data_IF_854385956823
#
_entry.id   IF_854385956823
#
_cell.length_a   1.000
_cell.length_b   1.000
_cell.length_c   1.000
_cell.angle_alpha   90.00
_cell.angle_beta   90.00
_cell.angle_gamma   90.00
#
_symmetry.space_group_name_H-M   'P 1'
#
loop_
_entity.id
_entity.type
_entity.pdbx_description
1 polymer ?
#
# COMPACT_ATOMS: atom_id res chain seq x y z
N UNK A 1 -17.96 21.41 10.52
CA UNK A 1 -16.89 20.80 8.99
C UNK A 1 -16.03 19.50 9.35
N UNK A 2 -16.35 18.55 9.15
CA UNK A 2 -15.20 17.54 8.98
C UNK A 2 -14.57 17.77 8.35
N UNK A 3 -13.24 17.68 8.44
CA UNK A 3 -11.93 18.12 7.86
C UNK A 3 -11.47 16.59 7.29
N UNK A 4 -11.24 16.70 6.03
CA UNK A 4 -10.63 15.84 4.59
C UNK A 4 -10.50 14.38 4.75
N UNK A 5 -11.34 13.64 4.94
CA UNK A 5 -10.79 12.41 4.92
C UNK A 5 -10.48 11.87 3.62
N UNK A 6 -8.94 11.80 3.00
CA UNK A 6 -8.92 11.14 1.33
C UNK A 6 -9.67 9.94 1.21
N UNK A 7 -10.40 9.45 -0.12
CA UNK A 7 -11.04 8.42 -0.51
C UNK A 7 -10.45 7.62 0.50
N UNK A 8 -11.03 6.02 0.53
CA UNK A 8 -10.72 4.85 0.98
C UNK A 8 -10.13 4.31 -0.06
N UNK A 9 -8.98 3.78 0.25
CA UNK A 9 -8.28 2.98 -1.02
C UNK A 9 -8.94 1.89 -1.77
N UNK A 10 -9.01 1.94 -3.08
CA UNK A 10 -10.25 0.91 -3.67
C UNK A 10 -9.92 0.30 -3.56
N UNK A 11 -9.76 -0.72 -2.50
CA UNK A 11 -8.96 -2.19 -2.36
C UNK A 11 -7.71 -2.42 -1.29
N UNK A 12 -7.97 -3.22 -0.39
CA UNK A 12 -6.82 -3.39 0.47
C UNK A 12 -5.19 -4.56 0.02
N UNK A 13 -4.68 -4.07 -0.25
CA UNK A 13 -2.96 -4.00 -0.86
C UNK A 13 -2.76 -5.35 0.31
N UNK A 14 -3.40 -6.15 1.53
CA UNK A 14 -3.41 -7.40 2.06
C UNK A 14 -3.76 -8.54 1.43
N UNK A 15 -5.38 -8.23 1.30
CA UNK A 15 -6.08 -8.83 0.63
C UNK A 15 -5.58 -9.10 -0.94
N UNK A 16 -5.59 -8.59 -1.61
CA UNK A 16 -4.54 -8.64 -2.99
C UNK A 16 -3.61 -9.52 -2.72
N UNK A 17 -2.44 -9.28 -1.54
CA UNK A 17 -0.89 -10.39 -1.31
C UNK A 17 -1.44 -11.20 -1.51
N UNK A 18 -2.93 -11.57 -0.65
CA UNK A 18 -2.69 -13.12 -0.02
C UNK A 18 -3.63 -13.84 -1.17
N UNK A 19 -4.08 -13.09 -2.41
CA UNK A 19 -4.85 -13.62 -3.57
C UNK A 19 -3.92 -14.10 -4.62
N UNK A 20 -3.56 -12.93 -4.65
CA UNK A 20 -2.13 -13.16 -6.29
C UNK A 20 -1.19 -13.23 -5.89
N UNK A 21 -0.35 -12.56 -4.69
CA UNK A 21 1.30 -12.43 -4.61
C UNK A 21 1.42 -11.08 -4.80
N UNK A 22 2.84 -10.89 -5.04
CA UNK A 22 3.52 -9.86 -5.34
C UNK A 22 3.55 -9.20 -6.46
N UNK A 23 3.43 -10.37 -7.18
CA UNK A 23 3.42 -9.93 -8.58
C UNK A 23 2.31 -9.58 -9.01
N UNK A 24 1.21 -10.38 -8.57
CA UNK A 24 -0.20 -9.44 -9.08
C UNK A 24 -0.64 -8.08 -8.31
N UNK A 25 0.14 -8.05 -6.80
CA UNK A 25 -0.30 -6.58 -6.22
C UNK A 25 0.82 -6.06 -7.14
N UNK A 26 1.75 -5.65 -7.47
CA UNK A 26 2.40 -4.94 -8.09
C UNK A 26 1.76 -4.63 -9.67
N UNK A 27 1.01 -5.31 -10.34
CA UNK A 27 0.30 -5.41 -11.27
C UNK A 27 -1.29 -4.53 -11.23
N UNK A 28 -1.44 -4.67 -10.20
CA UNK A 28 -3.11 -3.94 -9.90
C UNK A 28 -2.57 -2.40 -9.04
N UNK A 29 -1.55 -2.52 -8.54
CA UNK A 29 -0.84 -1.29 -8.21
C UNK A 29 -0.58 -0.15 -9.76
N UNK A 30 -0.01 -0.93 -10.66
CA UNK A 30 0.33 -0.22 -11.69
C UNK A 30 -1.07 0.55 -12.41
N UNK A 31 -1.43 -0.16 -12.31
CA UNK A 31 -3.42 0.10 -13.16
C UNK A 31 -3.91 1.69 -11.96
N UNK A 32 -3.24 1.65 -11.23
CA UNK A 32 -3.61 3.36 -10.56
C UNK A 32 -2.95 4.11 -10.27
N UNK A 33 -3.75 5.51 -10.57
CA UNK A 33 -2.92 6.49 -10.57
C UNK A 33 -2.69 6.96 -9.11
N UNK A 34 -1.21 7.95 -9.15
CA UNK A 34 -0.06 8.02 -8.25
C UNK A 34 -1.22 8.74 -6.73
N UNK A 35 -2.78 9.19 -6.90
CA UNK A 35 -3.02 10.01 -5.79
C UNK A 35 -4.22 8.73 -5.65
N UNK A 36 -4.47 7.83 -5.98
CA UNK A 36 -5.13 6.38 -5.40
C UNK A 36 -4.00 5.96 -4.39
N UNK A 37 -3.08 5.59 -5.21
CA UNK A 37 -1.65 5.15 -4.44
C UNK A 37 -1.40 5.76 -3.13
N UNK A 38 -1.45 7.47 -3.54
CA UNK A 38 -1.11 7.85 -1.81
C UNK A 38 -2.56 7.89 -0.86
N UNK A 39 -3.68 7.62 -1.32
CA UNK A 39 -5.06 7.11 -0.49
C UNK A 39 -4.27 6.16 0.32
N UNK A 40 -3.74 4.94 -0.27
CA UNK A 40 -3.80 3.72 -0.26
C UNK A 40 -2.46 4.01 1.19
N UNK A 41 -1.40 4.35 0.54
CA UNK A 41 -0.79 4.04 2.15
C UNK A 41 -1.15 5.41 2.54
N UNK A 42 -2.37 6.50 2.83
CA UNK A 42 -2.72 6.81 3.81
C UNK A 42 -2.87 6.19 4.81
N UNK A 43 -3.84 5.48 4.41
CA UNK A 43 -5.29 4.71 5.04
C UNK A 43 -4.31 3.33 5.59
N UNK A 44 -3.30 3.13 4.86
CA UNK A 44 -2.46 1.91 5.62
C UNK A 44 -1.06 2.62 6.64
N UNK A 45 -0.81 3.87 6.99
CA UNK A 45 0.33 3.94 7.16
C UNK A 45 1.52 4.01 6.59
N UNK A 46 1.63 3.63 5.34
CA UNK A 46 3.07 3.04 4.95
C UNK A 46 3.91 4.27 4.58
N UNK A 47 3.37 5.22 5.11
CA UNK A 47 4.07 6.64 5.17
C UNK A 47 4.79 6.94 6.63
N UNK A 48 5.59 6.15 6.89
CA UNK A 48 6.95 6.53 8.23
C UNK A 48 8.01 7.32 7.92
N UNK A 49 8.23 7.62 6.84
CA UNK A 49 9.34 8.27 6.49
C UNK A 49 8.75 9.88 5.78
N UNK A 50 7.26 10.48 5.49
CA UNK A 50 6.72 10.94 4.94
C UNK A 50 7.03 11.18 3.24
N UNK A 51 8.03 10.10 2.89
CA UNK A 51 8.58 10.33 1.86
C UNK A 51 7.17 9.88 0.50
N UNK A 52 7.00 8.94 1.00
CA UNK A 52 5.74 8.67 -0.07
C UNK A 52 4.28 9.50 -1.13
N UNK A 53 4.95 10.46 0.01
CA UNK A 53 3.37 11.62 -0.25
C UNK A 53 4.26 12.93 -0.99
N UNK A 54 5.54 13.22 -1.28
CA UNK A 54 5.75 13.87 -1.97
C UNK A 54 6.67 13.03 -2.87
N UNK A 55 6.67 11.97 -3.36
CA UNK A 55 7.21 11.29 -5.07
C UNK A 55 6.36 11.38 -6.07
N UNK A 56 7.11 11.73 -7.22
CA UNK A 56 6.30 12.29 -8.26
C UNK A 56 5.65 11.36 -9.23
N UNK A 57 6.68 9.78 -9.40
CA UNK A 57 6.78 8.62 -9.93
C UNK A 57 5.99 7.64 -9.19
N UNK A 58 4.46 7.28 -9.79
CA UNK A 58 3.59 6.14 -9.06
C UNK A 58 4.44 5.11 -9.09
N UNK A 59 5.29 4.12 -10.15
CA UNK A 59 6.03 3.32 -9.50
C UNK A 59 7.02 3.39 -8.23
N UNK A 60 7.06 4.51 -8.01
CA UNK A 60 7.67 4.35 -6.37
C UNK A 60 7.11 4.53 -5.27
N UNK A 61 5.74 4.89 -5.29
CA UNK A 61 4.80 4.84 -4.41
C UNK A 61 4.05 3.38 -4.74
N UNK A 62 4.19 2.75 -5.74
CA UNK A 62 3.41 1.61 -5.84
C UNK A 62 4.73 0.52 -4.96
N UNK A 63 5.86 0.49 -5.56
CA UNK A 63 7.11 -0.26 -5.03
C UNK A 63 7.02 0.05 -2.79
N UNK A 64 6.94 1.20 -3.13
CA UNK A 64 6.65 1.24 -1.34
C UNK A 64 5.46 0.75 -0.40
N UNK A 65 4.43 0.56 -1.20
CA UNK A 65 3.10 -0.20 -0.95
C UNK A 65 3.46 -1.46 -0.77
N UNK A 66 4.33 -2.37 -1.81
CA UNK A 66 3.95 -3.70 -2.07
C UNK A 66 5.48 -4.22 -0.41
N UNK A 67 6.31 -3.10 -0.76
CA UNK A 67 7.11 -3.60 0.33
C UNK A 67 6.86 -3.78 1.94
N UNK A 68 6.13 -2.86 1.92
CA UNK A 68 5.75 -2.30 3.49
C UNK A 68 4.51 -3.54 4.06
N UNK A 69 3.69 -4.09 2.67
CA UNK A 69 2.71 -5.13 2.49
C UNK A 69 3.62 -6.34 3.08
N UNK A 70 4.48 -6.77 1.99
CA UNK A 70 5.57 -8.19 2.20
C UNK A 70 6.13 -8.01 3.89
N UNK A 71 6.58 -6.93 4.06
CA UNK A 71 7.39 -6.83 5.18
C UNK A 71 6.23 -7.64 6.36
N UNK A 72 5.15 -6.45 5.96
CA UNK A 72 3.90 -6.68 7.53
C UNK A 72 3.53 -7.67 7.02
N UNK A 73 3.37 -8.59 6.42
CA UNK A 73 2.83 -9.82 5.92
C UNK A 73 3.91 -11.07 6.12
N UNK A 74 4.97 -10.57 5.93
CA UNK A 74 6.43 -11.72 6.62
C UNK A 74 6.05 -11.82 8.11
N UNK A 75 6.53 -10.50 8.97
CA UNK A 75 6.45 -10.17 10.20
C UNK A 75 4.83 -10.70 10.54
N UNK A 76 4.32 -10.66 10.49
CA UNK A 76 2.41 -10.90 10.60
C UNK A 76 2.57 -12.58 10.75
N UNK A 77 3.37 -13.07 9.53
CA UNK A 77 2.92 -14.70 9.40
C UNK A 77 4.05 -15.01 10.26
N UNK A 78 5.43 -14.10 10.85
CA UNK A 78 6.30 -14.85 11.83
C UNK A 78 5.19 -14.80 13.20
N UNK A 79 4.64 -14.20 13.42
CA UNK A 79 3.71 -13.78 14.85
C UNK A 79 2.55 -15.07 14.85
N UNK A 80 1.53 -15.97 13.81
CA UNK A 80 1.38 -16.51 13.54
C UNK A 80 1.32 -17.84 13.69
N UNK A 81 2.72 -18.13 14.04
CA UNK A 81 3.37 -19.17 14.85
C UNK A 81 3.78 -18.91 15.89
N UNK A 82 3.37 -19.03 17.17
CA UNK A 82 3.68 -18.98 18.61
C UNK A 82 2.47 -19.67 19.57
#
# INVERSE_FOLDING_TARGET
MRKGRRAPGPWDPFDVYADVGEAGLRDKLSALGIEQLRDIVAEHGFNNDGLAMRWTKADRVAGRIVDRVVEKATKGYAFRRG
#
